data_IF_437008774650
#
_entry.id   IF_437008774650
#
_cell.length_a   1.000
_cell.length_b   1.000
_cell.length_c   1.000
_cell.angle_alpha   90.00
_cell.angle_beta   90.00
_cell.angle_gamma   90.00
#
_symmetry.space_group_name_H-M   'P 1'
#
loop_
_entity.id
_entity.type
_entity.pdbx_description
1 polymer ?
#
# COMPACT_ATOMS: atom_id res chain seq x y z
N UNK A 1 11.93 -19.87 54.26
CA UNK A 1 12.81 -19.35 52.92
C UNK A 1 12.44 -20.23 52.22
N UNK A 2 12.20 -20.64 51.25
CA UNK A 2 11.57 -20.78 49.88
C UNK A 2 12.11 -19.96 48.58
N UNK A 3 12.83 -20.85 48.22
CA UNK A 3 13.89 -20.28 46.50
C UNK A 3 12.90 -20.52 45.86
N UNK A 4 12.58 -19.84 45.24
CA UNK A 4 11.46 -19.56 44.28
C UNK A 4 12.41 -19.57 42.49
N UNK A 5 11.37 -21.08 41.94
CA UNK A 5 11.93 -21.74 41.18
C UNK A 5 12.62 -20.86 39.74
N UNK A 6 13.78 -20.83 39.32
CA UNK A 6 13.95 -19.97 38.33
C UNK A 6 13.76 -19.66 37.45
N UNK A 7 13.20 -17.70 37.08
CA UNK A 7 13.54 -17.46 36.05
C UNK A 7 14.09 -18.30 34.54
N UNK A 8 13.58 -19.14 33.64
CA UNK A 8 14.48 -19.79 32.76
C UNK A 8 15.38 -18.79 32.02
N UNK A 9 16.24 -18.26 31.82
CA UNK A 9 17.00 -17.33 30.81
C UNK A 9 16.09 -17.42 29.77
N UNK A 10 15.49 -16.48 29.25
CA UNK A 10 14.81 -16.22 28.31
C UNK A 10 16.09 -16.01 27.30
N UNK A 11 16.35 -16.73 26.06
CA UNK A 11 17.19 -16.92 25.17
C UNK A 11 16.99 -15.93 24.60
N UNK A 12 18.02 -15.10 24.74
CA UNK A 12 18.23 -13.51 24.10
C UNK A 12 18.12 -13.52 22.44
N UNK A 13 18.61 -14.95 22.08
CA UNK A 13 18.12 -14.85 20.39
C UNK A 13 16.46 -15.02 19.68
N UNK A 14 15.83 -15.22 20.80
CA UNK A 14 14.13 -15.33 20.20
C UNK A 14 13.79 -13.93 19.60
N UNK A 15 14.01 -12.89 20.45
CA UNK A 15 13.25 -11.79 19.30
C UNK A 15 14.14 -11.20 18.79
N UNK A 16 15.46 -11.23 18.48
CA UNK A 16 16.00 -11.24 17.62
C UNK A 16 15.51 -11.82 15.96
N UNK A 17 15.17 -13.24 16.40
CA UNK A 17 14.57 -14.16 15.32
C UNK A 17 12.90 -13.39 15.00
N UNK A 18 12.50 -13.47 15.59
CA UNK A 18 11.18 -12.71 15.40
C UNK A 18 11.81 -11.27 14.72
N UNK A 19 12.22 -10.10 14.62
CA UNK A 19 12.64 -9.22 14.28
C UNK A 19 13.46 -9.86 12.62
N UNK A 20 14.22 -10.84 12.68
CA UNK A 20 14.93 -11.31 11.74
C UNK A 20 14.06 -11.84 10.78
N UNK A 21 13.03 -12.53 10.91
CA UNK A 21 12.16 -13.30 10.21
C UNK A 21 10.83 -11.75 9.72
N UNK A 22 10.25 -11.61 10.34
CA UNK A 22 9.50 -10.05 10.03
C UNK A 22 10.37 -9.34 9.20
N UNK A 23 11.67 -8.17 9.21
CA UNK A 23 12.52 -8.08 8.40
C UNK A 23 12.55 -8.66 7.18
N UNK A 24 13.07 -10.01 6.87
CA UNK A 24 13.13 -10.82 6.07
C UNK A 24 11.99 -11.35 5.41
N UNK A 25 10.35 -11.19 5.71
CA UNK A 25 9.34 -11.89 5.00
C UNK A 25 8.95 -10.45 4.45
N UNK A 26 8.62 -9.08 4.99
CA UNK A 26 8.90 -7.80 4.50
C UNK A 26 9.58 -7.45 3.45
N UNK A 27 10.72 -7.84 3.32
CA UNK A 27 11.65 -7.69 2.30
C UNK A 27 11.55 -8.73 1.39
N UNK A 28 11.03 -9.66 1.36
CA UNK A 28 11.15 -10.70 0.39
C UNK A 28 9.57 -10.37 -1.11
N UNK A 29 8.87 -9.97 0.19
CA UNK A 29 7.43 -9.59 -0.32
C UNK A 29 7.36 -8.30 -1.14
N UNK A 30 8.32 -7.02 -0.81
CA UNK A 30 9.04 -6.29 -1.31
C UNK A 30 9.97 -6.54 -2.51
N UNK A 31 10.41 -7.27 -2.52
CA UNK A 31 11.59 -7.49 -3.49
C UNK A 31 10.64 -7.82 -4.65
N UNK A 32 10.22 -8.87 -4.55
CA UNK A 32 9.58 -9.84 -5.69
C UNK A 32 8.28 -9.05 -7.04
N UNK A 33 7.79 -7.83 -5.98
CA UNK A 33 7.00 -6.85 -7.09
C UNK A 33 8.04 -6.31 -8.47
N UNK A 34 8.94 -5.61 -7.94
CA UNK A 34 9.89 -5.42 -9.52
C UNK A 34 10.59 -6.20 -9.85
N UNK A 35 10.83 -7.14 -9.61
CA UNK A 35 11.40 -8.67 -10.08
C UNK A 35 10.29 -8.86 -10.92
N UNK A 36 9.13 -9.52 -10.44
CA UNK A 36 8.06 -9.82 -11.91
C UNK A 36 7.30 -8.59 -12.77
N UNK A 37 7.52 -7.38 -12.43
CA UNK A 37 7.39 -6.32 -13.48
C UNK A 37 8.58 -6.10 -14.37
N UNK A 38 9.94 -6.60 -14.26
CA UNK A 38 10.78 -7.00 -15.07
C UNK A 38 10.75 -7.85 -15.98
N UNK A 39 10.43 -8.97 -15.28
CA UNK A 39 9.62 -10.41 -16.13
C UNK A 39 8.54 -9.73 -17.17
N UNK A 40 8.09 -9.30 -16.96
CA UNK A 40 6.36 -9.30 -17.35
C UNK A 40 6.38 -7.89 -18.16
N UNK A 41 7.34 -6.86 -18.21
CA UNK A 41 7.74 -5.80 -19.23
C UNK A 41 7.64 -6.01 -20.82
N UNK A 42 8.33 -7.35 -20.95
CA UNK A 42 8.85 -7.85 -22.49
C UNK A 42 7.89 -8.33 -22.80
N UNK A 43 6.83 -8.68 -22.06
CA UNK A 43 5.93 -9.78 -22.37
C UNK A 43 4.09 -8.88 -22.70
N UNK A 44 4.24 -7.52 -21.59
CA UNK A 44 2.74 -7.00 -21.80
C UNK A 44 3.26 -5.12 -22.30
N UNK A 45 4.78 -4.95 -22.58
CA UNK A 45 4.59 -3.52 -22.78
C UNK A 45 4.45 -2.85 -21.44
N UNK A 46 5.37 -1.65 -21.35
CA UNK A 46 5.52 -0.61 -20.33
C UNK A 46 4.29 0.24 -20.26
N UNK A 47 2.72 -0.03 -20.59
CA UNK A 47 1.70 0.91 -20.19
C UNK A 47 1.42 1.29 -18.75
N UNK A 48 0.95 2.11 -18.84
CA UNK A 48 0.68 2.45 -17.55
C UNK A 48 -0.45 1.45 -16.52
N UNK A 49 -1.24 0.64 -17.26
CA UNK A 49 -2.19 -0.09 -17.04
C UNK A 49 -1.58 -1.18 -16.56
N UNK A 50 -0.31 -1.81 -17.32
CA UNK A 50 0.40 -2.94 -16.88
C UNK A 50 0.83 -2.82 -15.08
N UNK A 51 1.31 -1.70 -15.24
CA UNK A 51 1.76 -1.10 -13.55
C UNK A 51 0.53 -0.97 -12.83
N UNK A 52 -0.23 -0.36 -12.95
CA UNK A 52 -1.44 -0.27 -12.18
C UNK A 52 -2.38 -1.92 -11.68
N UNK A 53 -2.10 -2.87 -12.69
CA UNK A 53 -3.03 -4.15 -12.69
C UNK A 53 -1.73 -4.40 -11.88
N UNK A 54 -0.50 -4.58 -11.68
CA UNK A 54 0.39 -5.13 -11.10
C UNK A 54 0.20 -4.81 -9.30
N UNK A 55 0.14 -3.34 -8.93
CA UNK A 55 0.05 -2.92 -7.64
C UNK A 55 -1.32 -3.13 -7.47
N UNK A 56 -3.07 -3.00 -7.90
CA UNK A 56 -3.69 -3.61 -8.14
C UNK A 56 -3.76 -5.14 -7.32
N UNK A 57 -3.05 -5.98 -8.11
CA UNK A 57 -2.84 -7.26 -7.71
C UNK A 57 -1.94 -7.15 -6.38
N UNK A 58 -1.11 -7.06 -5.80
CA UNK A 58 0.04 -6.96 -4.96
C UNK A 58 -1.13 -6.65 -3.38
N UNK A 59 -1.71 -5.14 -3.83
CA UNK A 59 -2.42 -5.28 -2.47
C UNK A 59 -3.49 -5.73 -2.32
N UNK A 60 -4.24 -6.40 -3.49
CA UNK A 60 -5.14 -7.18 -3.02
C UNK A 60 -4.98 -8.65 -2.15
N UNK A 61 -3.93 -9.09 -2.68
CA UNK A 61 -3.08 -10.33 -2.44
C UNK A 61 -2.92 -10.04 -0.99
N UNK A 62 -2.58 -8.58 -0.68
CA UNK A 62 -1.76 -8.45 0.96
C UNK A 62 -3.17 -8.23 1.72
N UNK A 63 -4.22 -7.64 1.28
CA UNK A 63 -5.72 -7.89 1.65
C UNK A 63 -5.80 -9.26 2.04
N UNK A 64 -6.02 -9.68 1.27
CA UNK A 64 -6.24 -11.98 1.12
C UNK A 64 -5.14 -12.18 2.07
N UNK A 65 -4.02 -11.68 2.65
CA UNK A 65 -3.03 -12.43 3.45
C UNK A 65 -3.91 -12.08 4.88
N UNK A 66 -4.21 -10.26 4.92
CA UNK A 66 -4.16 -9.87 6.27
C UNK A 66 -5.64 -10.52 6.81
N UNK A 67 -6.16 -10.59 5.90
CA UNK A 67 -7.50 -11.58 6.65
C UNK A 67 -7.36 -12.90 6.59
N UNK A 68 -6.75 -13.78 6.22
CA UNK A 68 -6.46 -15.48 6.44
C UNK A 68 -5.78 -14.87 7.67
N UNK A 69 -4.39 -14.31 8.12
CA UNK A 69 -3.79 -13.94 9.51
C UNK A 69 -4.76 -13.46 10.57
N UNK A 70 -5.93 -12.87 10.11
CA UNK A 70 -7.09 -12.29 11.22
C UNK A 70 -7.84 -13.54 11.26
N UNK A 71 -8.22 -14.40 10.59
CA UNK A 71 -9.17 -15.19 10.84
C UNK A 71 -8.57 -16.80 11.53
N UNK A 72 -7.31 -16.50 10.99
CA UNK A 72 -6.62 -17.71 11.73
C UNK A 72 -6.07 -17.48 13.23
N UNK A 73 -6.19 -16.37 13.81
CA UNK A 73 -6.81 -15.68 15.24
C UNK A 73 -7.22 -16.41 16.02
N UNK A 74 -8.63 -17.26 15.63
CA UNK A 74 -9.62 -18.06 15.69
C UNK A 74 -9.28 -19.32 16.27
N UNK A 75 -8.23 -19.96 15.94
CA UNK A 75 -7.34 -21.56 15.85
C UNK A 75 -6.96 -21.47 17.07
N UNK A 76 -6.59 -20.61 17.77
CA UNK A 76 -5.20 -20.97 18.97
C UNK A 76 -4.23 -20.56 18.20
N UNK A 77 -3.20 -20.39 19.08
CA UNK A 77 -1.96 -20.00 18.89
C UNK A 77 -0.92 -21.29 17.79
N UNK A 78 -1.14 -21.82 18.66
CA UNK A 78 -0.10 -23.58 18.38
C UNK A 78 -0.38 -23.98 16.99
N UNK A 79 -2.23 -24.31 16.67
CA UNK A 79 -2.79 -24.75 15.25
C UNK A 79 -2.62 -23.41 14.38
N UNK A 80 -2.33 -22.32 14.76
CA UNK A 80 -2.10 -21.11 13.84
C UNK A 80 -0.78 -21.61 13.28
N UNK A 81 -0.02 -21.22 14.14
CA UNK A 81 1.54 -21.59 13.61
C UNK A 81 1.94 -22.81 13.07
N UNK A 82 1.53 -23.77 13.46
CA UNK A 82 1.25 -24.95 12.53
C UNK A 82 0.95 -24.87 11.14
N UNK A 83 -0.23 -24.21 11.15
CA UNK A 83 -0.81 -24.21 9.53
C UNK A 83 -0.47 -23.61 8.59
N UNK A 84 -0.04 -22.34 9.47
CA UNK A 84 0.99 -21.21 8.85
C UNK A 84 2.38 -21.77 7.93
N UNK A 85 3.26 -23.03 9.02
CA UNK A 85 4.19 -23.67 8.63
C UNK A 85 3.90 -24.68 7.63
N UNK A 86 2.93 -25.35 7.67
CA UNK A 86 2.47 -26.02 6.82
C UNK A 86 2.09 -25.85 5.17
N UNK A 87 1.49 -24.22 5.50
CA UNK A 87 1.32 -23.57 4.54
C UNK A 87 2.61 -23.16 3.27
N UNK A 88 3.34 -22.43 4.59
CA UNK A 88 4.60 -22.29 3.98
C UNK A 88 5.48 -23.08 3.27
N UNK A 89 5.79 -24.46 3.83
CA UNK A 89 6.46 -25.61 3.38
C UNK A 89 5.82 -26.26 2.16
N UNK A 90 4.06 -26.05 1.70
CA UNK A 90 3.35 -26.18 0.77
C UNK A 90 3.89 -25.44 -0.51
N UNK A 91 3.74 -24.27 0.03
CA UNK A 91 4.17 -23.11 -1.32
C UNK A 91 5.33 -23.76 -1.42
N UNK A 92 6.82 -23.96 -1.16
CA UNK A 92 8.02 -24.19 -1.49
C UNK A 92 8.15 -24.84 -2.33
N UNK A 93 6.66 -25.86 -3.14
CA UNK A 93 6.50 -26.60 -4.44
C UNK A 93 6.23 -25.72 -5.39
N UNK A 94 5.77 -24.47 -5.28
CA UNK A 94 5.88 -23.76 -6.48
C UNK A 94 6.88 -22.84 -6.43
N UNK A 95 8.09 -23.31 -6.30
CA UNK A 95 9.13 -22.88 -6.54
C UNK A 95 9.85 -23.42 -7.83
N UNK A 96 10.73 -22.49 -9.01
CA UNK A 96 10.90 -21.13 -8.64
C UNK A 96 9.21 -20.33 -9.22
N UNK A 97 9.86 -19.31 -8.78
CA UNK A 97 8.65 -18.20 -8.96
C UNK A 97 8.45 -17.63 -10.61
N UNK A 98 9.12 -18.00 -11.51
CA UNK A 98 9.29 -17.47 -12.83
C UNK A 98 8.18 -18.19 -13.71
N UNK A 99 7.63 -17.43 -14.53
CA UNK A 99 6.55 -17.67 -14.68
C UNK A 99 6.85 -17.89 -16.27
N UNK A 100 6.46 -19.07 -16.62
CA UNK A 100 6.22 -19.93 -17.92
C UNK A 100 6.01 -19.15 -19.17
N UNK A 101 6.83 -19.63 -20.40
CA UNK A 101 6.37 -19.03 -21.59
C UNK A 101 5.05 -18.88 -22.01
N UNK A 102 4.22 -19.86 -21.71
CA UNK A 102 3.02 -19.73 -22.03
C UNK A 102 2.15 -18.83 -22.09
N UNK A 103 2.15 -18.36 -21.12
CA UNK A 103 1.58 -16.73 -20.00
C UNK A 103 1.90 -15.54 -21.45
N UNK A 104 3.20 -15.97 -22.29
CA UNK A 104 2.60 -14.57 -23.29
C UNK A 104 1.86 -14.29 -23.83
N UNK A 105 1.10 -12.56 -23.87
CA UNK A 105 -0.12 -12.78 -24.97
C UNK A 105 0.12 -13.29 -26.54
N UNK A 106 -0.96 -13.85 -26.27
CA UNK A 106 -0.87 -14.39 -28.11
C UNK A 106 -1.60 -13.36 -28.73
N UNK A 107 -2.51 -12.63 -28.34
CA UNK A 107 -3.43 -11.32 -28.78
C UNK A 107 -3.68 -10.35 -28.38
N UNK A 108 -4.56 -9.60 -28.24
CA UNK A 108 -4.99 -8.10 -27.97
C UNK A 108 -6.05 -9.07 -26.35
N UNK A 109 -6.38 -10.08 -26.48
CA UNK A 109 -7.88 -10.21 -25.74
C UNK A 109 -7.53 -10.25 -23.79
N UNK A 110 -7.97 -9.47 -23.16
CA UNK A 110 -8.33 -9.36 -22.07
C UNK A 110 -7.05 -9.59 -21.38
N UNK A 111 -5.92 -8.41 -21.08
CA UNK A 111 -4.70 -8.40 -21.28
C UNK A 111 -4.34 -8.65 -19.75
N UNK A 112 -5.60 -7.67 -18.96
CA UNK A 112 -5.73 -7.33 -17.28
C UNK A 112 -5.76 -8.59 -16.80
N UNK A 113 -6.94 -9.57 -17.27
CA UNK A 113 -6.77 -11.26 -16.53
C UNK A 113 -5.98 -12.06 -16.71
N UNK A 114 -5.26 -12.16 -18.20
CA UNK A 114 -3.94 -12.94 -17.99
C UNK A 114 -3.04 -12.56 -17.18
N UNK A 115 -2.78 -10.97 -17.51
CA UNK A 115 -1.57 -10.71 -16.34
C UNK A 115 -2.12 -10.94 -15.02
N UNK A 116 -3.14 -11.08 -14.48
CA UNK A 116 -3.47 -11.22 -13.31
C UNK A 116 -3.47 -12.95 -12.87
N UNK A 117 -3.72 -13.72 -14.07
CA UNK A 117 -3.36 -15.46 -13.81
C UNK A 117 -2.29 -15.47 -13.90
N UNK A 118 -1.25 -14.88 -14.54
CA UNK A 118 0.01 -15.21 -14.68
C UNK A 118 0.80 -14.92 -13.33
N UNK A 119 0.21 -13.48 -12.43
CA UNK A 119 1.27 -12.99 -11.07
C UNK A 119 0.39 -14.22 -10.63
N UNK A 120 -1.00 -14.56 -10.32
CA UNK A 120 -1.53 -15.60 -9.21
C UNK A 120 -0.50 -17.22 -9.23
N UNK A 121 -0.22 -17.13 -10.60
CA UNK A 121 0.23 -18.84 -10.66
C UNK A 121 1.46 -18.48 -10.23
N UNK A 122 2.39 -17.64 -10.43
CA UNK A 122 3.31 -17.98 -10.79
C UNK A 122 3.90 -17.15 -8.76
N UNK A 123 3.18 -16.20 -8.59
CA UNK A 123 3.74 -15.77 -7.10
C UNK A 123 2.44 -15.49 -5.82
N UNK A 124 1.20 -15.61 -6.03
CA UNK A 124 0.12 -15.45 -5.07
C UNK A 124 0.41 -16.32 -4.17
N UNK A 125 0.77 -17.35 -4.21
CA UNK A 125 0.97 -18.32 -2.69
C UNK A 125 1.61 -17.87 -2.21
N UNK A 126 3.33 -17.76 -2.58
CA UNK A 126 4.21 -17.08 -1.77
C UNK A 126 3.86 -15.54 -1.03
N UNK A 127 3.13 -15.04 -1.98
CA UNK A 127 3.16 -13.91 -1.75
C UNK A 127 2.08 -13.42 -0.64
N UNK A 128 0.76 -14.08 -0.57
CA UNK A 128 0.55 -14.83 0.41
C UNK A 128 0.65 -14.75 1.73
N UNK A 129 1.30 -16.11 1.75
CA UNK A 129 2.11 -16.34 2.58
C UNK A 129 2.82 -15.30 3.44
N UNK A 130 3.87 -14.44 2.96
CA UNK A 130 4.18 -13.97 3.01
C UNK A 130 3.74 -12.69 3.44
N UNK A 131 2.68 -11.99 3.10
CA UNK A 131 1.86 -11.06 3.76
C UNK A 131 1.07 -11.42 5.21
N UNK A 132 0.70 -12.50 5.30
CA UNK A 132 0.27 -13.02 6.52
C UNK A 132 1.48 -13.30 7.49
N UNK A 133 2.58 -13.02 7.34
CA UNK A 133 3.52 -13.61 8.16
C UNK A 133 3.41 -12.33 9.32
N UNK A 134 3.88 -11.03 8.73
CA UNK A 134 4.04 -10.58 9.63
C UNK A 134 2.95 -9.79 10.60
N UNK A 135 1.59 -9.91 10.88
CA UNK A 135 0.49 -9.61 11.49
C UNK A 135 0.76 -11.12 12.44
N UNK A 136 0.99 -12.08 11.59
CA UNK A 136 1.09 -13.51 12.51
C UNK A 136 2.45 -13.55 13.37
N UNK A 137 3.64 -13.05 13.13
CA UNK A 137 4.76 -12.99 14.02
C UNK A 137 4.26 -11.87 15.11
N UNK A 138 3.66 -10.77 14.34
CA UNK A 138 3.66 -9.65 15.22
C UNK A 138 2.59 -9.96 16.91
N UNK A 139 1.29 -11.03 16.37
CA UNK A 139 0.80 -11.38 17.34
C UNK A 139 1.57 -12.57 18.13
N UNK A 140 2.17 -13.37 17.89
CA UNK A 140 3.05 -14.71 18.71
C UNK A 140 4.62 -13.59 19.42
N UNK A 141 4.79 -12.27 18.78
CA UNK A 141 5.27 -12.01 19.66
C UNK A 141 5.12 -10.89 20.98
N UNK A 142 3.95 -10.68 20.64
CA UNK A 142 2.81 -10.23 22.13
C UNK A 142 2.35 -10.72 22.84
N UNK A 143 2.05 -12.30 22.47
CA UNK A 143 1.68 -13.50 23.54
C UNK A 143 2.84 -13.96 23.97
N UNK A 144 4.37 -13.93 23.60
CA UNK A 144 5.27 -14.46 24.14
C UNK A 144 6.54 -13.46 25.16
N UNK A 145 6.43 -12.05 24.65
CA UNK A 145 6.88 -11.18 25.37
C UNK A 145 6.04 -10.15 26.00
N UNK A 146 4.79 -10.47 26.91
CA UNK A 146 4.74 -9.65 27.70
C UNK A 146 5.31 -8.30 28.24
N UNK A 147 4.63 -6.95 28.18
CA UNK A 147 5.18 -6.05 28.71
C UNK A 147 6.49 -5.20 27.25
N UNK A 148 6.64 -5.78 25.95
CA UNK A 148 7.14 -5.80 25.34
C UNK A 148 5.87 -5.31 23.86
N UNK A 149 6.37 -3.88 23.69
CA UNK A 149 5.74 -3.35 22.49
C UNK A 149 5.70 -3.78 21.40
N UNK A 150 4.74 -4.85 20.27
CA UNK A 150 5.34 -4.97 19.05
C UNK A 150 5.41 -3.99 17.89
N UNK A 151 5.34 -2.55 18.01
CA UNK A 151 5.36 -1.26 17.68
C UNK A 151 6.98 -1.66 17.02
N UNK A 152 8.04 -1.56 17.36
CA UNK A 152 9.52 -2.28 17.13
C UNK A 152 8.96 -2.85 16.30
N UNK A 153 8.62 -4.14 15.71
CA UNK A 153 8.46 -5.25 15.01
C UNK A 153 7.88 -4.69 13.91
N UNK A 154 6.79 -3.80 13.75
CA UNK A 154 6.00 -3.33 12.67
C UNK A 154 7.68 -2.21 11.69
N UNK A 155 8.14 -1.46 13.01
CA UNK A 155 9.74 -0.45 12.37
C UNK A 155 10.57 -1.39 11.47
N UNK A 156 11.03 -2.51 11.98
CA UNK A 156 11.48 -3.52 11.14
C UNK A 156 11.11 -4.25 10.18
N UNK A 157 10.00 -4.62 9.94
CA UNK A 157 8.52 -4.81 8.75
C UNK A 157 9.14 -3.65 7.49
N UNK A 158 8.81 -2.18 7.84
CA UNK A 158 8.80 -1.50 7.19
C UNK A 158 10.41 -0.89 6.37
N UNK A 159 11.37 -1.06 7.52
CA UNK A 159 12.42 -0.65 7.01
C UNK A 159 12.96 -1.83 6.10
N UNK A 160 12.68 -3.14 6.31
CA UNK A 160 12.78 -4.42 5.34
C UNK A 160 12.37 -3.70 3.65
N UNK A 161 10.92 -3.67 3.63
CA UNK A 161 10.05 -3.17 2.30
C UNK A 161 10.75 -1.98 2.15
N UNK A 162 11.23 -1.01 2.17
CA UNK A 162 11.87 0.39 1.52
C UNK A 162 12.91 0.23 1.24
N UNK A 163 13.89 -0.81 2.32
CA UNK A 163 15.29 -1.66 1.62
C UNK A 163 14.95 -2.16 0.53
N UNK A 164 14.09 -3.15 0.08
CA UNK A 164 13.70 -4.09 -1.14
C UNK A 164 13.98 -3.07 -2.27
N UNK A 165 12.41 -2.23 -2.15
CA UNK A 165 12.50 -0.93 -2.73
C UNK A 165 13.53 -0.48 -3.70
N UNK A 166 14.71 0.05 -2.63
CA UNK A 166 15.88 1.05 -2.97
C UNK A 166 16.74 0.00 -3.36
N UNK A 167 17.12 -0.99 -3.13
CA UNK A 167 18.00 -2.27 -3.37
C UNK A 167 17.88 -2.53 -4.63
N UNK A 168 16.42 -3.05 -4.97
CA UNK A 168 16.04 -3.32 -6.60
C UNK A 168 17.10 -2.78 -7.57
N UNK A 169 16.76 -1.63 -7.79
CA UNK A 169 16.72 -0.53 -8.77
C UNK A 169 18.47 -0.40 -8.94
N UNK A 170 19.03 -0.46 -7.52
CA UNK A 170 20.41 0.18 -6.97
C UNK A 170 21.61 -1.09 -7.28
N UNK A 171 20.97 -2.05 -6.90
CA UNK A 171 21.80 -3.28 -6.83
C UNK A 171 21.02 -4.78 -7.64
N UNK A 172 20.33 -4.94 -7.56
CA UNK A 172 19.63 -6.02 -8.29
C UNK A 172 19.92 -6.24 -9.76
N UNK A 173 18.74 -5.36 -10.14
CA UNK A 173 18.81 -4.72 -11.82
C UNK A 173 19.79 -4.80 -12.44
N UNK A 174 20.74 -3.74 -12.22
CA UNK A 174 22.00 -3.85 -12.82
C UNK A 174 22.73 -4.92 -12.76
N UNK A 175 22.79 -5.61 -11.85
CA UNK A 175 24.14 -6.66 -11.97
C UNK A 175 23.55 -8.37 -12.25
N UNK A 176 22.39 -8.30 -12.04
CA UNK A 176 21.65 -9.90 -11.74
C UNK A 176 20.88 -9.81 -12.76
N UNK A 177 21.02 -10.71 -13.40
CA UNK A 177 19.99 -11.52 -14.61
C UNK A 177 18.62 -11.58 -13.71
N UNK A 178 17.72 -11.17 -14.84
CA UNK A 178 16.64 -11.55 -14.15
C UNK A 178 15.99 -13.07 -13.80
N UNK A 179 16.37 -14.32 -14.48
CA UNK A 179 16.25 -15.72 -14.18
C UNK A 179 16.72 -16.03 -13.31
N UNK A 180 18.30 -15.14 -13.08
CA UNK A 180 19.05 -15.51 -11.77
C UNK A 180 18.22 -14.92 -10.19
N UNK A 181 17.54 -13.88 -10.35
CA UNK A 181 16.90 -13.06 -9.71
C UNK A 181 15.64 -13.73 -9.25
N UNK A 182 14.76 -14.51 -9.96
CA UNK A 182 13.86 -15.26 -9.75
C UNK A 182 14.61 -16.55 -8.31
N UNK A 183 15.75 -17.13 -9.18
CA UNK A 183 16.12 -18.36 -8.49
C UNK A 183 16.45 -17.75 -6.93
N UNK A 184 16.96 -16.72 -7.37
CA UNK A 184 17.83 -16.29 -5.95
C UNK A 184 17.10 -15.99 -4.80
N UNK A 185 15.48 -15.22 -5.63
CA UNK A 185 14.52 -15.11 -4.51
C UNK A 185 14.19 -16.21 -4.07
N UNK A 186 13.62 -17.59 -4.73
CA UNK A 186 13.24 -18.56 -4.24
C UNK A 186 14.16 -19.24 -3.32
N UNK A 187 15.58 -19.53 -3.33
CA UNK A 187 16.49 -19.82 -2.29
C UNK A 187 16.29 -19.15 -0.90
N UNK A 188 15.97 -17.68 -1.42
CA UNK A 188 15.86 -16.93 -0.19
C UNK A 188 14.62 -16.99 0.85
N UNK A 189 13.52 -17.20 0.13
CA UNK A 189 12.40 -17.55 0.78
C UNK A 189 12.47 -19.59 0.86
N UNK A 190 12.73 -20.10 0.41
CA UNK A 190 13.39 -21.32 1.49
C UNK A 190 13.82 -21.29 2.69
N UNK A 191 14.76 -20.42 2.73
CA UNK A 191 15.57 -20.29 3.63
C UNK A 191 14.72 -19.87 4.63
N UNK A 192 13.77 -18.56 4.43
CA UNK A 192 13.05 -17.84 5.48
C UNK A 192 11.79 -18.97 5.70
N UNK A 193 11.14 -19.73 5.15
CA UNK A 193 10.69 -20.76 5.25
C UNK A 193 11.06 -21.74 6.40
N UNK A 194 12.29 -22.69 5.99
CA UNK A 194 13.13 -23.11 7.22
C UNK A 194 13.38 -23.15 8.56
N UNK A 195 13.52 -21.00 8.56
CA UNK A 195 14.05 -20.93 9.69
C UNK A 195 12.23 -20.45 10.60
N UNK A 196 11.09 -20.26 9.43
CA UNK A 196 9.82 -19.98 10.51
C UNK A 196 9.49 -21.20 10.87
N UNK A 197 9.58 -22.57 10.21
CA UNK A 197 8.87 -24.04 10.53
C UNK A 197 10.25 -24.14 12.16
N UNK A 198 11.63 -23.50 12.34
CA UNK A 198 12.04 -23.66 13.43
C UNK A 198 11.42 -22.63 13.93
N UNK A 199 11.22 -21.50 14.03
CA UNK A 199 10.27 -21.29 14.96
C UNK A 199 8.82 -21.66 15.38
N UNK A 200 8.21 -21.71 14.54
CA UNK A 200 6.60 -23.10 14.65
C UNK A 200 6.95 -24.01 15.63
N UNK A 201 7.76 -24.42 15.04
CA UNK A 201 8.39 -25.87 15.91
C UNK A 201 8.36 -25.20 17.71
N UNK A 202 9.55 -24.39 17.59
CA UNK A 202 10.12 -23.86 19.15
C UNK A 202 8.58 -23.23 20.25
N UNK A 203 8.04 -22.78 19.10
CA UNK A 203 6.80 -22.42 19.96
C UNK A 203 6.06 -23.15 20.26
N UNK A 204 5.72 -24.47 19.48
CA UNK A 204 4.83 -25.23 19.80
C UNK A 204 5.38 -26.70 20.90
N UNK A 205 6.46 -26.48 20.92
CA UNK A 205 7.31 -27.65 22.06
C UNK A 205 7.07 -26.99 23.35
N UNK A 206 8.16 -26.05 23.26
CA UNK A 206 8.49 -24.59 24.51
C UNK A 206 7.02 -24.63 25.80
N UNK A 207 5.84 -25.15 25.17
CA UNK A 207 4.70 -24.72 26.08
C UNK A 207 4.44 -23.02 26.09
N UNK A 208 5.30 -22.39 25.58
CA UNK A 208 5.25 -21.11 25.54
C UNK A 208 3.93 -20.13 24.93
N UNK A 209 2.88 -20.86 24.57
CA UNK A 209 1.88 -20.74 23.29
C UNK A 209 0.24 -21.15 24.25
N UNK A 210 0.79 -21.65 25.23
CA UNK A 210 -0.21 -22.70 26.01
C UNK A 210 -0.62 -22.49 26.97
N UNK A 211 -0.23 -21.41 27.91
CA UNK A 211 -0.07 -21.21 29.78
C UNK A 211 -0.62 -20.03 29.76
N UNK A 212 -1.05 -19.03 28.82
CA UNK A 212 -1.62 -17.98 29.25
C UNK A 212 -3.23 -17.73 28.96
N UNK A 213 -3.64 -18.64 29.82
CA UNK A 213 -5.40 -18.46 29.64
C UNK A 213 -5.07 -17.20 30.19
N UNK A 214 -5.96 -16.17 29.17
CA UNK A 214 -6.30 -14.44 30.03
C UNK A 214 -7.15 -14.65 30.48
N UNK A 215 -6.04 -14.52 32.39
CA UNK A 215 -7.24 -14.31 33.47
C UNK A 215 -7.29 -12.58 32.84
N UNK A 216 -8.40 -12.40 32.69
CA UNK A 216 -9.14 -11.32 32.58
C UNK A 216 -9.27 -10.28 34.00
N UNK A 217 -7.64 -9.93 33.94
CA UNK A 217 -7.55 -8.97 35.22
C UNK A 217 -8.07 -7.54 34.58
N UNK A 218 -9.13 -6.60 35.04
CA UNK A 218 -9.87 -5.56 34.96
C UNK A 218 -8.35 -4.77 34.68
N UNK A 219 -7.63 -4.83 33.46
CA UNK A 219 -7.38 -3.28 33.05
C UNK A 219 -8.25 -2.24 32.73
N UNK A 220 -7.63 -1.35 33.27
CA UNK A 220 -8.41 -0.12 33.00
C UNK A 220 -8.71 0.22 31.80
N UNK A 221 -10.01 -0.08 31.08
CA UNK A 221 -10.58 0.42 29.77
C UNK A 221 -10.34 1.99 29.60
N UNK A 222 -9.48 2.40 28.77
CA UNK A 222 -8.82 3.66 28.35
C UNK A 222 -9.46 4.35 27.20
N UNK A 223 -10.32 3.25 26.45
CA UNK A 223 -11.17 3.48 25.18
C UNK A 223 -11.80 2.38 24.93
N UNK A 224 -12.95 2.60 24.23
CA UNK A 224 -13.82 1.82 23.89
C UNK A 224 -13.23 1.32 22.81
N UNK A 225 -14.31 -0.19 22.79
CA UNK A 225 -13.70 -0.99 21.27
C UNK A 225 -13.91 -0.24 20.39
N UNK A 226 -12.97 0.10 19.15
CA UNK A 226 -13.60 0.35 17.90
C UNK A 226 -14.80 -0.02 16.80
N UNK A 227 -15.58 1.57 16.62
CA UNK A 227 -16.90 1.28 15.91
C UNK A 227 -16.89 1.31 14.58
N UNK A 228 -18.11 0.73 14.00
CA UNK A 228 -18.08 0.58 12.62
C UNK A 228 -17.39 1.75 12.05
N UNK A 229 -18.29 3.24 12.24
CA UNK A 229 -17.42 4.61 11.76
C UNK A 229 -16.17 4.95 12.26
N UNK A 230 -15.46 3.97 12.96
CA UNK A 230 -13.91 4.25 12.61
C UNK A 230 -13.69 2.93 11.85
N UNK A 231 -14.02 2.08 11.81
CA UNK A 231 -13.71 0.84 10.63
C UNK A 231 -13.77 1.39 9.31
N UNK A 232 -14.67 2.03 8.78
CA UNK A 232 -14.98 2.59 7.78
C UNK A 232 -14.41 4.01 7.31
N UNK A 233 -13.92 4.73 8.78
CA UNK A 233 -12.85 5.76 8.43
C UNK A 233 -11.33 5.27 8.31
N UNK A 234 -10.86 4.19 8.78
CA UNK A 234 -9.58 3.58 8.61
C UNK A 234 -9.65 2.98 6.97
N UNK A 235 -11.02 2.42 6.47
CA UNK A 235 -10.81 2.22 5.32
C UNK A 235 -10.87 3.03 3.91
N UNK A 236 -11.31 4.20 4.45
CA UNK A 236 -11.68 5.51 3.93
C UNK A 236 -10.55 6.03 3.48
N UNK A 237 -9.24 6.47 4.40
CA UNK A 237 -7.84 7.17 4.47
C UNK A 237 -7.45 5.42 3.61
N UNK A 238 -6.88 4.70 3.89
CA UNK A 238 -6.29 3.63 3.68
C UNK A 238 -6.61 3.71 1.91
N UNK A 239 -7.90 3.72 1.52
CA UNK A 239 -8.34 4.28 0.15
C UNK A 239 -8.24 4.96 -0.80
N UNK A 240 -7.95 6.26 -0.17
CA UNK A 240 -7.42 7.42 -0.49
C UNK A 240 -5.78 7.80 -1.03
N UNK A 241 -5.07 7.14 -0.21
CA UNK A 241 -3.53 7.37 0.16
C UNK A 241 -3.29 5.86 -1.43
N UNK A 242 -3.92 5.02 -1.45
CA UNK A 242 -3.07 3.91 -2.04
C UNK A 242 -4.39 4.43 -3.61
N UNK A 243 -5.28 5.33 -4.12
CA UNK A 243 -5.96 6.02 -5.07
C UNK A 243 -4.72 6.96 -5.26
N UNK A 244 -4.07 7.75 -4.15
CA UNK A 244 -3.03 8.91 -5.24
C UNK A 244 -2.18 8.32 -4.94
N UNK A 245 -1.81 6.98 -4.55
CA UNK A 245 -0.40 6.15 -5.33
C UNK A 245 -0.60 5.94 -6.62
N UNK A 246 -1.29 4.97 -6.95
CA UNK A 246 -2.06 4.49 -8.24
C UNK A 246 -2.63 5.85 -9.04
N UNK A 247 -3.01 6.89 -8.53
CA UNK A 247 -3.05 8.35 -9.81
C UNK A 247 -1.43 8.67 -10.07
N UNK A 248 -1.24 9.14 -8.90
CA UNK A 248 0.34 9.40 -9.23
C UNK A 248 1.26 8.52 -10.04
N UNK A 249 1.24 7.43 -9.55
CA UNK A 249 1.73 6.56 -10.60
C UNK A 249 1.94 6.20 -12.18
N UNK A 250 0.00 6.53 -12.51
CA UNK A 250 -0.36 6.74 -13.91
C UNK A 250 -0.09 8.02 -14.10
N UNK A 251 0.25 8.97 -13.96
CA UNK A 251 0.21 10.43 -14.43
C UNK A 251 1.76 10.28 -14.54
N UNK A 252 2.85 9.95 -13.61
CA UNK A 252 4.02 9.65 -13.75
C UNK A 252 4.43 9.08 -15.10
N UNK A 253 4.03 7.83 -15.25
CA UNK A 253 4.69 6.50 -16.49
C UNK A 253 3.80 7.35 -17.71
N UNK A 254 2.31 7.48 -17.49
CA UNK A 254 2.26 8.36 -18.75
C UNK A 254 2.87 9.66 -19.24
N UNK A 255 3.11 10.49 -19.10
CA UNK A 255 2.89 11.98 -19.63
C UNK A 255 5.00 11.43 -19.48
N UNK A 256 5.62 10.69 -18.74
CA UNK A 256 7.27 11.33 -19.02
C UNK A 256 7.59 10.42 -19.80
N UNK A 257 7.50 9.47 -20.11
CA UNK A 257 8.04 8.13 -21.04
C UNK A 257 7.84 6.85 -20.23
N UNK A 258 8.06 5.87 -20.32
CA UNK A 258 7.80 4.75 -20.12
C UNK A 258 9.74 3.96 -19.47
N UNK A 259 9.68 5.11 -18.82
CA UNK A 259 11.52 4.51 -17.64
C UNK A 259 11.07 3.31 -17.46
N UNK A 260 11.38 2.41 -17.58
CA UNK A 260 11.72 0.82 -16.65
C UNK A 260 11.97 1.33 -15.28
N UNK A 261 11.15 0.75 -13.83
CA UNK A 261 11.34 1.00 -12.80
C UNK A 261 10.84 2.61 -12.22
N UNK A 262 10.43 3.46 -13.64
CA UNK A 262 10.07 4.80 -12.62
C UNK A 262 8.68 4.40 -11.56
N UNK A 263 8.02 3.56 -12.05
CA UNK A 263 6.83 3.44 -10.73
C UNK A 263 7.35 3.23 -9.18
N UNK A 264 8.44 2.50 -8.74
CA UNK A 264 9.55 2.45 -7.78
C UNK A 264 9.29 3.74 -6.93
N UNK A 265 9.85 5.11 -7.40
CA UNK A 265 9.93 6.04 -6.63
C UNK A 265 8.41 6.44 -5.97
N UNK A 266 7.00 6.58 -6.89
CA UNK A 266 5.97 7.00 -6.13
C UNK A 266 5.61 5.74 -4.93
N UNK A 267 6.18 4.22 -5.20
CA UNK A 267 5.64 3.22 -4.28
C UNK A 267 6.73 3.41 -3.19
N UNK A 268 7.90 4.08 -3.42
CA UNK A 268 8.90 4.04 -2.59
C UNK A 268 8.57 5.93 -1.47
N UNK A 269 7.85 6.46 -2.00
CA UNK A 269 7.84 8.16 -1.11
C UNK A 269 5.92 7.40 -0.39
N UNK A 270 5.21 6.27 -0.89
CA UNK A 270 4.17 5.75 -0.11
C UNK A 270 4.39 5.44 0.73
N UNK A 271 5.39 4.68 0.54
CA UNK A 271 5.91 3.73 1.81
C UNK A 271 6.38 4.40 3.06
N UNK A 272 7.50 5.46 2.67
CA UNK A 272 8.13 6.81 3.40
C UNK A 272 7.54 7.16 4.45
N UNK A 273 6.16 8.11 3.19
CA UNK A 273 5.06 8.64 4.58
C UNK A 273 4.50 7.58 5.61
N UNK A 274 4.01 6.67 4.95
CA UNK A 274 3.19 5.71 6.30
C UNK A 274 4.55 5.34 7.00
N UNK A 275 5.70 5.42 6.94
CA UNK A 275 6.83 5.43 8.07
C UNK A 275 7.41 6.13 8.85
N UNK A 276 7.06 7.30 8.44
CA UNK A 276 7.18 8.86 8.76
C UNK A 276 5.70 9.12 9.68
N UNK A 277 5.08 8.88 9.01
CA UNK A 277 3.27 9.47 9.56
C UNK A 277 3.53 8.31 10.87
N UNK A 278 3.89 7.09 10.96
CA UNK A 278 3.70 6.14 12.60
C UNK A 278 4.79 6.04 13.14
N UNK A 279 5.97 7.20 12.73
CA UNK A 279 7.24 7.24 13.54
C UNK A 279 6.62 8.55 14.24
N UNK A 280 5.72 9.24 14.25
CA UNK A 280 5.13 10.51 14.83
C UNK A 280 6.07 11.93 14.61
N UNK A 281 6.20 11.63 13.01
CA UNK A 281 6.04 13.06 12.10
C UNK A 281 4.92 14.04 12.02
N UNK A 282 3.58 13.38 11.94
CA UNK A 282 2.88 14.12 11.63
C UNK A 282 1.67 15.35 12.23
N UNK A 283 1.91 16.40 11.47
CA UNK A 283 1.39 17.40 12.29
C UNK A 283 0.33 17.89 11.04
N UNK A 284 -0.56 18.22 11.85
CA UNK A 284 -2.24 18.16 11.07
C UNK A 284 -2.19 19.29 10.40
N UNK A 285 -1.83 20.65 11.14
CA UNK A 285 -1.54 22.03 10.50
C UNK A 285 -0.60 22.12 9.76
N UNK A 286 1.11 21.46 9.38
CA UNK A 286 1.47 21.81 8.52
C UNK A 286 1.46 20.77 7.64
N UNK A 287 0.90 19.74 7.22
CA UNK A 287 0.38 18.90 6.32
C UNK A 287 -0.84 18.77 5.59
N UNK A 288 -1.76 19.66 6.47
CA UNK A 288 -3.12 20.32 6.00
C UNK A 288 -2.61 21.01 5.02
N UNK A 289 -1.94 22.08 5.76
CA UNK A 289 -1.59 23.51 4.78
C UNK A 289 -0.91 22.54 3.25
N UNK A 290 0.28 22.11 3.51
CA UNK A 290 0.63 21.27 2.48
C UNK A 290 -0.10 20.07 1.39
N UNK A 291 -1.13 19.91 1.65
CA UNK A 291 -2.25 19.24 1.36
C UNK A 291 -3.39 20.42 0.34
N UNK A 292 -2.80 21.59 0.66
CA UNK A 292 -3.68 22.64 0.32
C UNK A 292 -2.95 23.18 -0.87
N UNK A 293 -1.83 23.53 -0.91
CA UNK A 293 -0.90 23.69 -1.41
C UNK A 293 -0.64 22.58 -2.77
N UNK A 294 -0.66 21.04 -2.53
CA UNK A 294 -1.02 19.79 -3.34
C UNK A 294 -2.40 20.01 -4.32
N UNK A 295 -3.77 20.71 -3.67
CA UNK A 295 -4.73 20.88 -4.72
C UNK A 295 -3.75 21.67 -5.73
N UNK A 296 -3.50 23.01 -5.65
CA UNK A 296 -3.36 23.59 -6.93
C UNK A 296 -1.79 23.22 -7.76
N UNK A 297 -0.90 22.29 -6.76
CA UNK A 297 -0.07 21.37 -7.86
C UNK A 297 -1.08 20.51 -8.76
N UNK A 298 -1.84 20.03 -8.18
CA UNK A 298 -2.77 19.20 -8.79
C UNK A 298 -3.70 19.96 -10.36
N UNK A 299 -3.57 21.10 -9.62
CA UNK A 299 -4.19 22.24 -10.90
C UNK A 299 -3.45 22.55 -11.41
N UNK A 300 -2.42 22.76 -11.62
CA UNK A 300 -1.30 22.71 -12.39
C UNK A 300 -0.96 21.99 -13.26
N UNK A 301 -0.57 20.74 -12.75
CA UNK A 301 -0.72 19.47 -13.78
C UNK A 301 -2.22 19.40 -14.44
N UNK A 302 -2.80 19.46 -14.00
CA UNK A 302 -4.33 19.11 -14.71
C UNK A 302 -4.90 20.26 -16.14
N UNK A 303 -4.39 21.79 -15.70
CA UNK A 303 -4.55 22.46 -16.66
C UNK A 303 -3.35 22.60 -17.62
N UNK A 304 -2.35 22.46 -16.97
CA UNK A 304 -0.88 22.74 -17.96
C UNK A 304 0.42 21.74 -18.30
N UNK A 305 0.42 21.05 -17.58
CA UNK A 305 0.66 19.65 -17.87
C UNK A 305 1.75 19.00 -19.13
N UNK A 306 1.74 19.94 -19.82
CA UNK A 306 1.94 18.87 -21.16
C UNK A 306 3.20 20.25 -21.28
N UNK A 307 2.84 21.56 -21.08
CA UNK A 307 3.88 22.59 -21.12
C UNK A 307 5.15 22.71 -19.73
N UNK A 308 4.86 22.17 -19.05
CA UNK A 308 5.68 21.77 -18.12
C UNK A 308 6.84 21.00 -18.24
N UNK A 309 8.10 21.22 -18.07
CA UNK A 309 9.31 20.24 -17.95
C UNK A 309 9.09 18.68 -17.11
N UNK A 310 9.61 17.83 -17.61
CA UNK A 310 9.49 16.78 -17.03
C UNK A 310 10.07 16.47 -15.82
N UNK A 311 11.38 16.64 -15.33
CA UNK A 311 11.17 16.92 -14.03
C UNK A 311 10.30 17.75 -13.11
N UNK A 312 9.87 18.88 -13.52
CA UNK A 312 8.84 19.63 -12.62
C UNK A 312 7.61 18.81 -12.38
N UNK A 313 7.20 18.12 -13.26
CA UNK A 313 6.10 17.29 -13.80
C UNK A 313 6.58 16.08 -12.05
N UNK A 314 7.21 15.77 -12.57
CA UNK A 314 7.47 14.58 -11.88
C UNK A 314 7.75 14.59 -10.18
N UNK A 315 8.47 16.03 -9.62
CA UNK A 315 8.62 16.56 -8.84
C UNK A 315 6.88 17.46 -7.83
N UNK A 316 6.01 17.43 -9.28
CA UNK A 316 4.92 18.11 -8.29
C UNK A 316 3.98 16.73 -8.21
N UNK A 317 3.86 16.23 -8.92
CA UNK A 317 3.69 14.66 -8.60
C UNK A 317 4.15 13.71 -7.55
N UNK A 318 5.11 14.03 -7.27
CA UNK A 318 5.08 13.26 -5.77
C UNK A 318 5.33 14.24 -4.97
N UNK A 319 5.44 15.65 -4.52
CA UNK A 319 4.68 16.42 -3.87
C UNK A 319 3.17 16.25 -3.46
N UNK A 320 2.32 15.68 -4.21
CA UNK A 320 1.20 15.71 -4.27
C UNK A 320 1.06 14.73 -3.88
N UNK A 321 1.40 13.77 -4.04
CA UNK A 321 1.85 12.28 -3.45
C UNK A 321 2.09 12.46 -2.28
N UNK A 322 3.32 13.22 -1.45
CA UNK A 322 3.61 13.31 -0.07
C UNK A 322 2.78 13.55 0.42
N UNK A 323 2.10 14.89 -0.04
CA UNK A 323 1.60 15.32 0.63
C UNK A 323 0.07 14.77 1.17
N UNK A 324 -0.91 14.27 0.34
CA UNK A 324 -2.35 13.78 0.61
C UNK A 324 -1.78 12.07 1.19
N UNK A 325 -0.68 11.89 1.19
CA UNK A 325 -0.36 10.62 2.06
C UNK A 325 0.27 10.69 3.64
N UNK A 326 0.60 11.77 3.57
CA UNK A 326 1.28 12.35 4.81
C UNK A 326 -0.38 12.70 5.69
N UNK A 327 -1.20 13.29 5.29
CA UNK A 327 -2.32 13.46 5.70
C UNK A 327 -3.15 12.16 6.28
N UNK A 328 -3.32 11.22 4.99
CA UNK A 328 -3.91 9.90 5.22
C UNK A 328 -3.55 9.07 6.06
N UNK A 329 -2.30 9.04 6.13
CA UNK A 329 -1.05 8.04 6.90
C UNK A 329 -1.14 8.64 8.57
N UNK A 330 -1.17 9.64 8.31
CA UNK A 330 -1.25 10.15 9.72
C UNK A 330 -2.29 10.29 10.53
N UNK A 331 -3.58 10.42 10.04
CA UNK A 331 -4.89 10.66 10.39
C UNK A 331 -4.89 9.28 10.96
N UNK A 332 -4.51 8.10 9.85
CA UNK A 332 -4.60 6.70 10.42
C UNK A 332 -3.73 6.37 11.71
N UNK A 333 -2.40 6.71 11.76
CA UNK A 333 -1.57 6.94 12.90
C UNK A 333 -2.14 7.70 14.44
N UNK A 334 -2.78 8.63 14.46
CA UNK A 334 -3.56 9.24 15.00
C UNK A 334 -4.74 8.25 15.80
N UNK A 335 -5.14 7.54 14.70
CA UNK A 335 -6.98 7.13 15.07
C UNK A 335 -6.52 5.22 15.39
N UNK A 336 -5.25 5.12 15.24
CA UNK A 336 -4.71 3.96 15.61
C UNK A 336 -5.35 3.51 16.79
N UNK A 337 -5.55 1.98 17.15
CA UNK A 337 -6.24 1.55 18.36
C UNK A 337 -5.70 1.24 19.36
N UNK A 338 -6.53 0.86 20.71
CA UNK A 338 -5.49 -0.25 20.98
C UNK A 338 -4.62 -1.97 20.56
N UNK A 339 -3.57 -2.14 21.37
CA UNK A 339 -2.73 -3.36 20.74
C UNK A 339 -4.18 -4.26 20.58
N UNK A 340 -5.01 -4.69 21.49
CA UNK A 340 -5.86 -5.69 21.22
C UNK A 340 -7.10 -6.08 20.00
N UNK A 341 -7.06 -4.54 19.08
CA UNK A 341 -7.62 -4.05 18.24
C UNK A 341 -7.03 -4.10 16.73
N UNK A 342 -5.42 -3.98 16.70
CA UNK A 342 -4.30 -4.08 15.98
C UNK A 342 -4.49 -5.10 14.82
N UNK A 343 -5.16 -5.93 15.17
CA UNK A 343 -5.33 -6.99 13.94
C UNK A 343 -6.38 -6.22 12.92
N UNK A 344 -7.71 -6.29 13.34
CA UNK A 344 -9.02 -5.52 12.91
C UNK A 344 -8.15 -4.05 12.12
N UNK A 345 -7.59 -3.12 12.53
CA UNK A 345 -7.10 -1.97 11.89
C UNK A 345 -6.19 -2.10 11.08
N UNK A 346 -5.40 -3.21 10.94
CA UNK A 346 -4.35 -3.61 9.87
C UNK A 346 -5.47 -4.38 8.43
N UNK A 347 -6.24 -5.48 9.17
CA UNK A 347 -7.36 -5.86 8.05
C UNK A 347 -7.75 -4.74 7.17
N UNK A 348 -8.51 -3.37 8.17
CA UNK A 348 -8.98 -2.19 7.67
C UNK A 348 -8.10 -1.39 6.82
N UNK A 349 -6.71 -1.21 7.20
CA UNK A 349 -6.07 -0.55 6.40
C UNK A 349 -5.75 -1.23 5.00
N UNK A 350 -5.56 -2.76 5.16
CA UNK A 350 -5.73 -3.57 4.30
C UNK A 350 -7.01 -3.90 2.85
N UNK A 351 -8.07 -3.25 3.49
CA UNK A 351 -8.58 -3.67 2.71
C UNK A 351 -9.13 -2.28 2.24
N UNK A 352 -9.03 -1.21 2.79
CA UNK A 352 -9.24 0.19 1.75
C UNK A 352 -7.64 0.56 1.30
N UNK A 353 -6.54 -0.24 1.41
CA UNK A 353 -5.54 0.03 -0.02
C UNK A 353 -5.77 -0.89 -1.04
N UNK A 354 -6.32 -1.66 -0.57
CA UNK A 354 -7.46 -2.53 -2.16
C UNK A 354 -8.36 -1.99 -2.67
N UNK A 355 -8.98 -1.44 -2.05
CA UNK A 355 -10.26 -0.64 -2.44
C UNK A 355 -9.87 0.37 -3.37
N UNK A 356 -8.68 1.22 -2.90
CA UNK A 356 -8.33 2.32 -3.65
C UNK A 356 -7.63 1.67 -4.80
N UNK A 357 -6.93 0.60 -4.60
CA UNK A 357 -6.62 -0.07 -6.21
C UNK A 357 -7.58 -0.67 -7.03
N UNK A 358 -8.58 -0.86 -6.57
CA UNK A 358 -9.67 -1.58 -7.13
C UNK A 358 -10.52 -0.21 -8.53
N UNK A 359 -10.68 0.90 -6.97
CA UNK A 359 -11.19 2.51 -8.05
C UNK A 359 -10.41 3.10 -8.95
N UNK A 360 -9.05 2.94 -8.45
CA UNK A 360 -8.21 3.53 -9.90
C UNK A 360 -8.12 2.38 -10.82
N UNK A 361 -7.69 1.17 -10.70
CA UNK A 361 -7.33 -0.09 -11.48
C UNK A 361 -8.51 -0.45 -12.44
N UNK A 362 -9.91 -0.38 -11.97
CA UNK A 362 -10.49 -1.18 -12.69
C UNK A 362 -11.93 -0.24 -12.63
N UNK A 363 -12.32 0.49 -11.59
CA UNK A 363 -13.77 0.57 -11.51
C UNK A 363 -13.49 2.55 -12.57
N UNK A 364 -12.21 3.04 -12.56
CA UNK A 364 -12.18 4.04 -12.91
C UNK A 364 -11.73 4.03 -14.68
N UNK A 365 -11.03 3.07 -14.69
CA UNK A 365 -10.99 2.60 -16.54
C UNK A 365 -12.37 2.70 -17.00
N UNK A 366 -13.66 1.41 -16.22
CA UNK A 366 -14.54 1.59 -16.39
C UNK A 366 -16.26 2.70 -16.74
N UNK A 367 -15.72 3.64 -15.89
CA UNK A 367 -16.92 4.88 -15.99
C UNK A 367 -16.22 6.02 -15.94
N UNK A 368 -14.80 6.14 -16.34
CA UNK A 368 -14.26 7.51 -16.81
C UNK A 368 -13.49 8.08 -18.00
N UNK A 369 -13.94 8.82 -19.09
CA UNK A 369 -13.64 9.14 -20.36
C UNK A 369 -11.64 9.57 -20.14
N UNK A 370 -11.54 9.71 -19.11
CA UNK A 370 -10.36 10.66 -18.51
C UNK A 370 -9.83 9.90 -17.53
N UNK A 371 -8.35 10.90 -17.41
CA UNK A 371 -7.71 10.27 -15.94
C UNK A 371 -8.01 11.37 -14.64
N UNK A 372 -9.63 11.42 -14.36
CA UNK A 372 -10.01 12.33 -13.46
C UNK A 372 -9.64 11.64 -11.93
N UNK A 373 -8.83 10.24 -11.43
CA UNK A 373 -8.12 10.18 -10.45
C UNK A 373 -7.41 10.38 -9.48
N UNK A 374 -6.38 11.49 -10.09
CA UNK A 374 -5.57 12.00 -9.40
C UNK A 374 -6.48 13.26 -8.97
N UNK A 375 -7.31 14.40 -9.76
CA UNK A 375 -8.04 15.36 -8.55
C UNK A 375 -9.10 14.88 -7.64
N UNK A 376 -9.51 13.71 -8.27
CA UNK A 376 -10.65 12.82 -7.25
C UNK A 376 -10.11 12.33 -6.07
N UNK A 377 -8.81 11.73 -5.90
CA UNK A 377 -8.54 11.31 -4.66
C UNK A 377 -7.61 12.73 -3.81
N UNK A 378 -6.84 13.65 -4.53
CA UNK A 378 -6.63 14.62 -3.67
C UNK A 378 -7.75 15.22 -3.15
N UNK A 379 -8.77 15.56 -3.91
CA UNK A 379 -9.88 16.11 -2.84
C UNK A 379 -11.03 14.91 -2.24
N UNK A 380 -10.49 13.90 -1.95
CA UNK A 380 -10.65 12.91 -1.11
C UNK A 380 -10.03 12.50 0.17
N UNK A 381 -8.46 13.15 0.21
CA UNK A 381 -7.93 13.14 1.36
C UNK A 381 -8.10 14.51 1.88
N UNK A 382 -8.60 15.46 1.05
CA UNK A 382 -8.96 17.15 2.03
C UNK A 382 -10.29 16.68 2.25
N UNK A 383 -11.31 16.26 1.65
CA UNK A 383 -12.52 15.60 2.53
C UNK A 383 -12.29 15.20 4.00
N UNK A 384 -11.69 14.06 3.65
CA UNK A 384 -11.10 13.08 4.68
C UNK A 384 -10.55 13.71 5.93
N UNK A 385 -9.30 14.72 5.75
CA UNK A 385 -8.85 15.50 6.52
C UNK A 385 -9.97 16.19 7.37
N UNK A 386 -10.91 17.02 6.67
CA UNK A 386 -11.69 17.73 7.00
C UNK A 386 -13.24 16.86 8.13
N UNK A 387 -12.89 15.62 7.75
CA UNK A 387 -13.74 14.94 8.82
C UNK A 387 -13.10 14.21 9.85
N UNK A 388 -11.79 14.07 9.53
CA UNK A 388 -10.96 14.21 10.78
C UNK A 388 -10.69 14.89 11.81
N UNK A 389 -11.01 16.52 11.65
CA UNK A 389 -11.03 17.89 11.82
C UNK A 389 -12.30 17.92 12.88
N UNK A 390 -13.23 17.06 12.21
CA UNK A 390 -15.17 16.78 12.80
C UNK A 390 -15.00 16.20 14.15
N UNK A 391 -14.13 14.88 13.76
CA UNK A 391 -13.95 13.97 14.74
C UNK A 391 -13.44 14.30 16.36
N UNK A 392 -12.26 15.44 15.86
CA UNK A 392 -11.31 15.46 17.01
C UNK A 392 -11.61 17.04 17.63
N UNK A 393 -12.20 16.79 19.00
CA UNK A 393 -12.54 17.78 20.08
C UNK A 393 -11.54 18.90 20.46
N UNK A 394 -10.12 18.69 20.30
CA UNK A 394 -9.39 19.53 20.18
C UNK A 394 -8.82 20.53 18.74
N UNK A 395 -9.96 20.13 17.43
CA UNK A 395 -9.52 20.88 16.79
C UNK A 395 -10.16 22.32 16.46
N UNK A 396 -9.94 22.77 15.30
CA UNK A 396 -10.45 24.50 15.08
C UNK A 396 -11.54 24.19 14.58
N UNK A 397 -12.36 23.43 14.47
CA UNK A 397 -13.72 23.36 14.37
C UNK A 397 -14.70 22.76 15.36
N UNK A 398 -14.15 22.36 16.63
CA UNK A 398 -14.79 22.49 17.94
C UNK A 398 -15.17 23.30 18.51
N UNK A 399 -14.25 24.78 17.93
CA UNK A 399 -14.31 26.34 18.83
C UNK A 399 -15.18 27.03 18.04
N UNK A 400 -14.99 28.42 18.68
CA UNK A 400 -15.70 29.42 18.78
C UNK A 400 -15.56 30.34 16.68
N UNK A 401 -14.22 29.51 16.15
CA UNK A 401 -13.90 29.72 14.83
C UNK A 401 -14.87 28.71 13.89
N UNK A 402 -15.51 27.86 14.03
CA UNK A 402 -16.34 26.83 13.45
C UNK A 402 -16.70 27.01 12.44
N UNK A 403 -17.41 28.32 11.93
CA UNK A 403 -18.20 28.92 10.76
C UNK A 403 -17.09 29.03 9.53
N UNK A 404 -16.02 29.88 10.06
CA UNK A 404 -15.23 30.54 9.10
C UNK A 404 -14.51 29.70 8.46
N UNK A 405 -13.83 28.59 9.88
CA UNK A 405 -13.01 27.32 9.29
C UNK A 405 -13.47 26.21 8.26
N UNK A 406 -14.92 26.09 8.41
CA UNK A 406 -15.86 25.47 7.92
C UNK A 406 -16.40 26.17 5.92
N UNK A 407 -16.19 27.44 5.99
CA UNK A 407 -16.15 28.48 5.02
C UNK A 407 -15.33 28.13 4.25
N UNK A 408 -13.77 28.35 4.91
CA UNK A 408 -12.70 28.67 3.97
C UNK A 408 -12.59 27.09 3.28
N UNK A 409 -12.95 26.28 4.31
CA UNK A 409 -12.93 24.31 3.66
C UNK A 409 -13.50 24.67 2.75
N UNK A 410 -14.81 24.53 2.77
CA UNK A 410 -15.90 24.31 1.98
C UNK A 410 -15.67 25.62 0.69
N UNK A 411 -15.04 26.33 0.58
CA UNK A 411 -14.61 27.66 -0.35
C UNK A 411 -13.19 26.63 -0.93
N UNK A 412 -12.30 26.01 -0.44
CA UNK A 412 -11.45 25.73 -0.91
C UNK A 412 -11.67 24.41 -1.64
N UNK A 413 -12.46 23.33 -0.93
CA UNK A 413 -13.03 22.01 -1.64
C UNK A 413 -13.62 22.66 -3.15
N UNK A 414 -14.43 23.76 -3.04
CA UNK A 414 -15.12 23.86 -4.07
C UNK A 414 -14.49 24.78 -5.14
N UNK A 415 -13.85 25.60 -4.65
CA UNK A 415 -12.67 26.10 -5.93
C UNK A 415 -11.89 24.87 -6.65
N UNK A 416 -11.37 23.82 -6.04
CA UNK A 416 -10.62 23.21 -6.55
C UNK A 416 -11.40 21.84 -7.32
N UNK A 417 -12.70 21.42 -7.12
CA UNK A 417 -13.63 21.28 -7.58
C UNK A 417 -13.57 21.66 -9.44
N UNK A 418 -13.79 22.76 -8.82
CA UNK A 418 -14.52 24.15 -9.81
C UNK A 418 -13.36 23.66 -11.09
N UNK A 419 -12.20 24.46 -10.46
CA UNK A 419 -10.65 24.03 -11.68
C UNK A 419 -10.55 22.77 -12.26
N UNK A 420 -11.06 21.43 -11.17
CA UNK A 420 -10.75 20.40 -11.51
C UNK A 420 -11.84 19.92 -12.65
N UNK A 421 -13.29 20.82 -12.86
CA UNK A 421 -14.21 20.29 -13.98
C UNK A 421 -14.27 20.98 -15.35
N UNK A 422 -12.78 22.05 -15.09
CA UNK A 422 -13.20 23.44 -15.91
C UNK A 422 -12.81 22.43 -17.56
N UNK A 423 -11.47 21.78 -16.86
CA UNK A 423 -10.75 21.30 -18.49
C UNK A 423 -11.75 20.63 -19.16
N UNK A 424 -12.42 19.79 -18.63
CA UNK A 424 -13.50 18.93 -18.79
C UNK A 424 -14.51 19.47 -19.67
N UNK A 425 -15.11 20.31 -19.36
CA UNK A 425 -16.08 21.37 -20.00
C UNK A 425 -15.37 22.07 -21.17
N UNK A 426 -14.48 22.58 -21.38
CA UNK A 426 -13.82 22.74 -22.38
C UNK A 426 -13.24 22.01 -23.29
N UNK A 427 -12.44 20.64 -23.10
CA UNK A 427 -12.11 19.76 -23.99
C UNK A 427 -13.71 18.97 -24.63
N UNK A 428 -14.76 19.62 -24.40
CA UNK A 428 -15.72 18.94 -24.60
C UNK A 428 -16.72 19.50 -25.87
N UNK A 429 -15.94 20.42 -25.95
CA UNK A 429 -15.90 21.49 -27.14
C UNK A 429 -14.91 21.11 -27.85
N UNK A 430 -15.26 20.42 -29.50
CA UNK A 430 -14.43 19.91 -30.49
C UNK A 430 -14.41 18.43 -30.67
N UNK A 431 -14.46 17.82 -29.29
CA UNK A 431 -14.18 16.69 -29.28
C UNK A 431 -15.01 15.58 -30.42
N UNK A 432 -14.51 15.11 -30.81
CA UNK A 432 -15.92 14.07 -31.67
C UNK A 432 -16.06 12.96 -30.99
N UNK A 433 -15.15 12.30 -30.62
CA UNK A 433 -14.57 10.99 -29.81
C UNK A 433 -14.02 10.90 -28.94
N UNK A 434 -13.87 10.45 -27.39
CA UNK A 434 -13.15 10.19 -26.41
C UNK A 434 -13.09 9.01 -26.36
N UNK A 435 -12.81 7.77 -26.03
CA UNK A 435 -12.49 6.58 -25.66
C UNK A 435 -11.41 6.10 -24.65
N UNK A 436 -11.06 5.06 -23.57
CA UNK A 436 -10.45 4.66 -23.11
C UNK A 436 -10.23 3.20 -22.90
N UNK A 437 -9.30 2.66 -22.73
CA UNK A 437 -8.92 1.27 -22.30
C UNK A 437 -7.81 0.92 -22.27
N UNK A 438 -7.53 0.04 -21.62
CA UNK A 438 -6.52 -0.45 -20.99
C UNK A 438 -4.92 0.05 -21.33
N UNK A 439 -5.05 0.83 -22.21
CA UNK A 439 -3.23 1.68 -23.16
C UNK A 439 -3.47 2.97 -22.71
N UNK A 440 -4.23 3.52 -22.56
CA UNK A 440 -4.68 4.92 -22.42
C UNK A 440 -5.87 5.62 -23.15
N UNK A 441 -5.96 7.07 -22.87
CA UNK A 441 -7.08 7.82 -23.72
C UNK A 441 -6.69 8.20 -25.08
N UNK A 442 -7.61 7.79 -25.87
CA UNK A 442 -7.82 8.02 -27.56
C UNK A 442 -8.78 9.29 -27.61
N UNK A 443 -8.64 10.37 -28.11
CA UNK A 443 -9.53 11.80 -28.07
C UNK A 443 -9.04 11.55 -29.86
N UNK A 444 -10.29 12.35 -30.59
CA UNK A 444 -10.87 12.31 -32.13
C UNK A 444 -10.95 13.97 -31.41
N UNK A 445 -10.29 15.25 -31.85
CA UNK A 445 -10.73 16.44 -31.96
C UNK A 445 -10.93 16.94 -33.20
N UNK A 446 -12.21 17.89 -33.54
CA UNK A 446 -12.17 18.54 -34.37
C UNK A 446 -11.82 20.24 -34.61
N UNK A 447 -10.99 20.49 -35.13
CA UNK A 447 -9.63 21.03 -35.48
C UNK A 447 -10.04 21.97 -36.53
N UNK A 448 -10.51 23.67 -36.64
CA UNK A 448 -10.66 24.31 -37.42
C UNK A 448 -9.34 24.11 -38.60
N UNK A 449 -9.43 23.86 -39.67
CA UNK A 449 -8.15 23.92 -40.98
C UNK A 449 -7.70 25.56 -40.84
N UNK A 450 -6.41 25.48 -40.30
CA UNK A 450 -5.86 26.81 -39.99
C UNK A 450 -4.64 26.66 -39.69
N UNK A 451 -4.76 25.27 -38.49
CA UNK A 451 -3.85 25.41 -37.98
C UNK A 451 -2.09 24.88 -37.98
N UNK A 452 -2.02 24.28 -39.27
CA UNK A 452 -0.93 23.76 -39.80
C UNK A 452 -0.17 25.01 -40.67
N UNK A 453 -0.03 25.51 -39.83
CA UNK A 453 1.72 26.31 -40.20
C UNK A 453 2.92 26.29 -38.92
N UNK A 454 3.43 26.01 -39.83
CA UNK A 454 4.97 25.86 -38.96
C UNK A 454 5.29 24.98 -37.87
N UNK A 455 5.24 23.50 -37.78
CA UNK A 455 6.51 23.43 -37.08
C UNK A 455 7.56 22.70 -37.77
#
# INVERSE_FOLDING_TARGET
>A
REVAPGRRAGVFWEPMLFAVLTFSSAFLLFLVQPLMARVILPWFGGAASVWTTCLLFYQTVLFLGYAYAHLGSRLGPRKQALLHAALIAGSMLLLPIMPDASWRPTGPEFPTLRLLGLLSVSVGGPYLLLAGTTPLLHAWFGRTHPGQSPYRLYAVSNAGSLLALLVYPALVEPWVRVRSQGVGWSWAYGVFGVALLGLAAALTWAGGVGGAESEDGPTPATSGAPTTADHAFWIALAAAGSALLLSVTNTITMDIASVPLLWILPLALYLGTFILAFAGAYRRATWGALLVLALGATALLWVGGFALPAGVQIGLASGVLVAGCMVCHGELARSAPDARHLTGFYLAMAAGGSLGGLLVGVAAPAVLTDFFELPAAVLAAFALMTVAMFRDPASVLAGRGRRSALATLAAVGLLAAFVFASPSLRNAEGTLAADRNFYGVLRVQDRPAGVFSEM
#
